data_IF_280463341975
#
_entry.id   IF_280463341975
#
_cell.length_a   1.000
_cell.length_b   1.000
_cell.length_c   1.000
_cell.angle_alpha   90.00
_cell.angle_beta   90.00
_cell.angle_gamma   90.00
#
_symmetry.space_group_name_H-M   'P 1'
#
loop_
_entity.id
_entity.type
_entity.pdbx_description
1 polymer ?
#
# COMPACT_ATOMS: atom_id res chain seq x y z
N UNK A 1 -16.58 34.13 -26.21
CA UNK A 1 -15.91 32.96 -26.42
C UNK A 1 -14.09 33.27 -26.51
N UNK A 2 -13.85 33.13 -25.12
CA UNK A 2 -12.69 33.37 -25.03
C UNK A 2 -11.66 31.65 -24.94
N UNK A 3 -10.89 31.96 -25.83
CA UNK A 3 -9.65 30.72 -26.06
C UNK A 3 -8.90 30.93 -24.59
N UNK A 4 -9.16 29.20 -24.00
CA UNK A 4 -8.26 29.04 -23.05
C UNK A 4 -7.47 28.55 -23.27
N UNK A 5 -6.07 29.37 -23.47
CA UNK A 5 -4.73 28.73 -24.13
C UNK A 5 -4.17 27.41 -23.08
N UNK A 6 -4.30 25.61 -23.33
CA UNK A 6 -3.72 25.01 -22.92
C UNK A 6 -2.70 24.99 -23.03
N UNK A 7 -2.13 25.42 -21.20
CA UNK A 7 -0.75 25.72 -21.07
C UNK A 7 -0.07 24.27 -20.27
N UNK A 8 0.13 23.41 -21.34
CA UNK A 8 0.60 22.09 -21.13
C UNK A 8 2.49 22.49 -20.91
N UNK A 9 3.27 22.81 -20.11
CA UNK A 9 4.40 22.66 -18.88
C UNK A 9 4.50 21.34 -19.60
N UNK A 10 6.08 21.21 -19.97
CA UNK A 10 6.82 20.01 -20.69
C UNK A 10 6.66 19.14 -19.10
N UNK A 11 6.49 17.82 -19.20
CA UNK A 11 6.31 16.88 -18.38
C UNK A 11 7.98 16.54 -18.96
N UNK A 12 8.43 16.28 -18.08
CA UNK A 12 9.79 15.87 -18.00
C UNK A 12 9.58 14.13 -18.31
N UNK A 13 10.75 14.19 -19.23
CA UNK A 13 11.22 13.00 -19.81
C UNK A 13 10.65 11.84 -19.11
N UNK A 14 9.49 10.48 -19.13
CA UNK A 14 9.67 9.35 -18.47
C UNK A 14 10.93 8.77 -18.28
N UNK A 15 11.34 8.03 -17.06
CA UNK A 15 12.24 7.33 -17.06
C UNK A 15 12.80 6.29 -18.32
N UNK A 16 13.98 6.21 -19.05
CA UNK A 16 14.19 5.07 -19.68
C UNK A 16 13.29 3.91 -18.92
N UNK A 17 13.10 3.09 -19.12
CA UNK A 17 13.31 1.44 -18.47
C UNK A 17 13.87 0.77 -19.31
N UNK A 18 14.82 0.41 -19.75
CA UNK A 18 15.04 -0.68 -20.20
C UNK A 18 14.12 -1.71 -19.92
N UNK A 19 13.64 -2.94 -20.89
CA UNK A 19 12.38 -3.74 -20.05
C UNK A 19 12.83 -5.05 -19.07
N UNK A 20 12.23 -4.92 -18.12
CA UNK A 20 12.71 -6.44 -17.58
C UNK A 20 12.37 -7.49 -18.38
N UNK A 21 13.36 -7.85 -18.92
CA UNK A 21 13.20 -9.62 -19.65
C UNK A 21 12.82 -10.44 -18.36
N UNK A 22 12.30 -11.36 -18.69
CA UNK A 22 11.61 -12.47 -17.98
C UNK A 22 12.56 -13.01 -17.13
N UNK A 23 13.59 -13.03 -17.60
CA UNK A 23 14.80 -13.48 -16.64
C UNK A 23 15.58 -12.36 -15.70
N UNK A 24 14.80 -11.18 -15.59
CA UNK A 24 15.50 -10.06 -14.29
C UNK A 24 14.89 -10.01 -12.99
N UNK A 25 14.38 -10.81 -12.64
CA UNK A 25 14.13 -11.36 -11.03
C UNK A 25 15.28 -10.58 -9.86
N UNK A 26 16.05 -11.28 -10.79
CA UNK A 26 17.56 -10.45 -9.50
C UNK A 26 17.92 -9.26 -9.48
N UNK A 27 17.12 -8.31 -10.09
CA UNK A 27 17.75 -7.10 -10.22
C UNK A 27 16.40 -6.27 -9.13
N UNK A 28 15.23 -6.74 -9.67
CA UNK A 28 14.21 -6.43 -8.77
C UNK A 28 14.25 -6.60 -7.23
N UNK A 29 14.06 -7.61 -7.07
CA UNK A 29 14.48 -7.86 -5.54
C UNK A 29 15.53 -6.22 -5.04
N UNK A 30 16.30 -5.95 -5.40
CA UNK A 30 17.50 -5.07 -5.23
C UNK A 30 16.69 -3.85 -5.00
N UNK A 31 15.82 -4.05 -5.63
CA UNK A 31 15.04 -2.20 -5.83
C UNK A 31 14.38 -1.71 -4.28
N UNK A 32 13.86 -3.05 -3.59
CA UNK A 32 13.32 -2.70 -2.45
C UNK A 32 14.40 -2.14 -1.60
N UNK A 33 15.62 -2.86 -1.75
CA UNK A 33 16.49 -3.02 -0.66
C UNK A 33 16.99 -1.05 -0.90
N UNK A 34 17.49 -0.72 -1.70
CA UNK A 34 18.36 0.53 -2.19
C UNK A 34 17.62 2.14 -1.62
N UNK A 35 17.23 2.10 -1.19
CA UNK A 35 16.40 3.66 -0.25
C UNK A 35 17.92 3.82 0.51
N UNK A 36 18.43 4.64 -0.01
CA UNK A 36 19.72 5.54 0.50
C UNK A 36 20.00 5.75 1.73
N UNK A 37 18.82 5.68 3.09
CA UNK A 37 18.93 6.23 4.34
C UNK A 37 18.37 4.96 5.13
N UNK A 38 18.20 5.20 6.10
CA UNK A 38 17.93 4.30 7.19
C UNK A 38 17.25 4.44 8.41
N UNK A 39 16.00 4.50 8.99
CA UNK A 39 15.29 5.24 9.77
C UNK A 39 15.98 5.27 11.60
N UNK A 40 15.35 6.36 12.10
CA UNK A 40 16.16 6.64 12.97
C UNK A 40 16.17 5.66 14.59
N UNK A 41 14.60 4.45 14.14
CA UNK A 41 14.66 3.67 15.39
C UNK A 41 14.81 2.22 15.13
N UNK A 42 15.52 2.03 13.68
CA UNK A 42 16.57 0.62 13.20
C UNK A 42 17.30 0.88 13.80
N UNK A 43 17.74 0.08 14.67
CA UNK A 43 19.14 -0.25 15.10
C UNK A 43 19.86 -0.90 13.81
N UNK A 44 21.17 -0.50 13.49
CA UNK A 44 21.73 -1.13 12.68
C UNK A 44 22.62 -2.71 13.88
N UNK A 45 22.78 -3.52 13.18
CA UNK A 45 23.82 -4.78 14.23
C UNK A 45 25.08 -3.69 13.52
N UNK A 46 26.07 -3.92 13.93
CA UNK A 46 27.25 -3.37 13.87
C UNK A 46 27.91 -4.63 12.48
N UNK A 47 27.30 -6.05 11.89
CA UNK A 47 27.89 -6.86 11.18
C UNK A 47 27.28 -7.03 9.75
N UNK A 48 25.80 -5.58 9.75
CA UNK A 48 24.99 -6.01 8.42
C UNK A 48 23.85 -4.90 8.50
N UNK A 49 25.16 -3.84 7.89
CA UNK A 49 24.47 -2.91 7.15
C UNK A 49 23.96 -2.61 5.50
N UNK A 50 24.07 -4.33 5.23
CA UNK A 50 23.17 -4.43 3.62
C UNK A 50 21.69 -5.26 4.40
N UNK A 51 21.87 -5.87 5.46
CA UNK A 51 20.94 -6.35 6.25
C UNK A 51 19.59 -5.25 6.97
N UNK A 52 20.11 -4.17 7.29
CA UNK A 52 19.53 -3.12 8.00
C UNK A 52 18.20 -2.81 6.95
N UNK A 53 18.58 -2.26 5.47
CA UNK A 53 17.63 -2.08 4.61
C UNK A 53 16.43 -3.28 4.06
N UNK A 54 16.63 -4.29 4.90
CA UNK A 54 15.75 -5.59 4.90
C UNK A 54 14.40 -4.95 5.91
N UNK A 55 14.74 -4.24 6.89
CA UNK A 55 13.64 -4.32 8.15
C UNK A 55 12.71 -3.18 7.68
N UNK A 56 12.84 -2.55 6.22
CA UNK A 56 11.88 -1.00 5.90
C UNK A 56 10.64 -2.17 5.24
N UNK A 57 11.21 -3.44 4.78
CA UNK A 57 10.19 -4.29 3.66
C UNK A 57 10.32 -5.50 4.56
N UNK A 58 8.77 -6.20 4.94
CA UNK A 58 8.87 -7.51 5.30
C UNK A 58 9.54 -8.86 4.19
N UNK A 59 10.00 -9.81 4.02
CA UNK A 59 10.26 -10.74 3.86
C UNK A 59 8.94 -10.90 2.72
N UNK A 60 7.86 -10.95 3.43
CA UNK A 60 6.57 -11.12 2.72
C UNK A 60 5.92 -9.77 1.79
N UNK A 61 6.94 -8.72 1.42
CA UNK A 61 6.46 -7.35 0.94
C UNK A 61 7.47 -7.95 -0.31
N UNK A 62 8.63 -8.69 0.30
CA UNK A 62 9.29 -8.76 -1.03
C UNK A 62 8.95 -10.42 -1.89
N UNK A 63 8.76 -11.00 -1.40
CA UNK A 63 7.98 -12.21 -1.85
C UNK A 63 6.76 -11.90 -2.82
N UNK A 64 5.82 -10.59 -2.29
CA UNK A 64 5.00 -10.32 -3.11
C UNK A 64 5.15 -9.50 -4.30
N UNK A 65 6.08 -8.50 -4.48
CA UNK A 65 6.22 -7.80 -5.52
C UNK A 65 7.16 -8.54 -6.35
N UNK A 66 8.10 -9.73 -6.02
CA UNK A 66 8.52 -10.50 -6.71
C UNK A 66 7.79 -11.46 -7.66
N UNK A 67 6.52 -11.80 -6.76
CA UNK A 67 5.40 -12.27 -7.86
C UNK A 67 4.90 -11.66 -8.59
N UNK A 68 4.37 -10.11 -8.36
CA UNK A 68 3.63 -9.21 -8.98
C UNK A 68 4.62 -8.91 -10.24
N UNK A 69 6.54 -8.71 -10.14
CA UNK A 69 7.28 -8.91 -11.06
C UNK A 69 6.78 -10.43 -12.27
N UNK A 70 7.26 -11.13 -11.43
CA UNK A 70 7.20 -12.80 -12.45
C UNK A 70 5.68 -12.78 -13.47
N UNK A 71 4.64 -12.04 -13.10
CA UNK A 71 3.97 -12.41 -14.12
C UNK A 71 4.22 -12.25 -15.49
N UNK A 72 3.79 -12.74 -16.40
CA UNK A 72 3.73 -12.81 -17.30
C UNK A 72 2.47 -12.52 -18.81
N UNK A 73 2.63 -11.33 -18.84
CA UNK A 73 0.97 -10.97 -19.59
C UNK A 73 1.65 -11.85 -20.99
N UNK A 74 2.35 -12.36 -21.76
CA UNK A 74 2.05 -12.84 -23.10
C UNK A 74 1.75 -14.65 -22.86
N UNK A 75 2.72 -15.03 -21.83
CA UNK A 75 3.18 -15.99 -21.99
C UNK A 75 1.67 -17.05 -22.49
N UNK A 76 1.42 -17.80 -23.49
CA UNK A 76 0.04 -18.33 -23.44
C UNK A 76 -0.22 -19.23 -22.77
N UNK A 77 0.94 -20.05 -21.84
CA UNK A 77 1.22 -21.13 -21.33
C UNK A 77 2.07 -21.18 -19.83
N UNK A 78 1.96 -21.86 -18.82
CA UNK A 78 3.45 -22.18 -17.86
C UNK A 78 3.09 -21.42 -16.80
N UNK A 79 3.74 -21.36 -15.89
CA UNK A 79 3.59 -21.41 -14.33
C UNK A 79 3.43 -20.10 -13.88
N UNK A 80 3.76 -19.16 -14.92
CA UNK A 80 3.71 -17.75 -14.45
C UNK A 80 2.97 -17.07 -15.46
N UNK A 81 2.34 -17.61 -16.67
CA UNK A 81 0.90 -17.25 -17.54
C UNK A 81 -0.42 -16.96 -16.68
N UNK A 82 -1.07 -15.58 -17.12
CA UNK A 82 -1.83 -15.34 -16.53
C UNK A 82 -2.96 -14.75 -17.78
N UNK A 83 -4.49 -14.50 -17.21
CA UNK A 83 -5.38 -14.45 -17.65
C UNK A 83 -5.18 -12.94 -17.94
N UNK A 84 -5.73 -12.01 -18.78
CA UNK A 84 -5.22 -10.95 -19.10
C UNK A 84 -6.56 -9.89 -19.31
N UNK A 85 -7.70 -9.74 -18.52
CA UNK A 85 -9.45 -9.33 -18.55
C UNK A 85 -9.30 -8.28 -18.02
N UNK A 86 -10.49 -6.96 -18.63
CA UNK A 86 -10.97 -5.78 -18.28
C UNK A 86 -11.82 -5.84 -17.21
N UNK A 87 -11.45 -4.83 -15.97
CA UNK A 87 -12.13 -5.04 -14.85
C UNK A 87 -13.66 -4.24 -15.80
N UNK A 88 -14.69 -4.86 -15.67
CA UNK A 88 -16.15 -5.21 -15.72
C UNK A 88 -16.94 -3.93 -14.32
N UNK A 89 -17.71 -3.37 -14.74
CA UNK A 89 -18.55 -2.95 -13.33
C UNK A 89 -17.80 -1.68 -12.77
N UNK A 90 -17.01 -0.63 -12.90
CA UNK A 90 -16.18 0.27 -12.73
C UNK A 90 -16.51 1.70 -13.17
N UNK A 91 -16.31 2.92 -12.26
CA UNK A 91 -15.78 4.38 -12.81
C UNK A 91 -14.94 4.79 -13.35
N UNK A 92 -13.60 3.14 -13.40
CA UNK A 92 -12.24 3.65 -13.89
C UNK A 92 -12.21 2.44 -14.41
N UNK A 93 -11.36 2.70 -15.79
CA UNK A 93 -10.52 1.50 -16.92
C UNK A 93 -9.74 0.85 -15.55
N UNK A 94 -9.48 -0.48 -16.33
CA UNK A 94 -8.45 -1.05 -15.24
C UNK A 94 -8.39 -3.06 -16.05
N UNK A 95 -7.30 -3.14 -15.76
CA UNK A 95 -7.41 -4.70 -16.43
C UNK A 95 -7.21 -5.58 -14.79
N UNK A 96 -8.24 -6.37 -15.17
CA UNK A 96 -7.32 -7.67 -14.06
C UNK A 96 -7.05 -8.62 -14.38
N UNK A 97 -6.02 -9.13 -13.40
CA UNK A 97 -5.14 -10.49 -14.08
C UNK A 97 -5.14 -11.71 -12.85
N UNK A 98 -5.45 -12.86 -13.55
CA UNK A 98 -5.94 -13.76 -13.00
C UNK A 98 -4.90 -15.07 -13.30
N UNK A 99 -4.25 -15.51 -12.46
CA UNK A 99 -3.83 -17.39 -12.13
C UNK A 99 -4.79 -18.26 -12.27
N UNK A 100 -4.41 -18.96 -13.64
CA UNK A 100 -5.16 -19.52 -13.89
C UNK A 100 -4.99 -21.23 -13.86
N UNK A 101 -5.56 -21.92 -13.37
CA UNK A 101 -5.54 -23.32 -13.54
C UNK A 101 -5.10 -23.58 -14.19
N UNK A 102 -4.25 -24.85 -14.45
CA UNK A 102 -3.55 -25.81 -15.50
C UNK A 102 -4.73 -26.22 -16.44
N UNK A 103 -5.94 -26.57 -16.58
CA UNK A 103 -6.72 -26.70 -17.57
C UNK A 103 -7.31 -25.74 -18.13
N UNK A 104 -6.84 -24.80 -18.20
CA UNK A 104 -7.45 -23.32 -18.63
C UNK A 104 -6.62 -22.85 -19.30
N UNK A 105 -5.97 -22.77 -20.81
CA UNK A 105 -5.51 -21.75 -21.53
C UNK A 105 -5.71 -20.24 -21.46
N UNK A 106 -4.73 -19.07 -21.42
CA UNK A 106 -5.02 -17.94 -21.26
C UNK A 106 -6.03 -17.55 -23.03
N UNK A 107 -5.79 -18.18 -23.64
CA UNK A 107 -6.34 -17.24 -25.17
C UNK A 107 -8.29 -18.07 -24.59
N UNK A 108 -8.35 -19.18 -23.89
CA UNK A 108 -9.76 -19.87 -24.22
C UNK A 108 -10.20 -18.80 -22.18
N UNK A 109 -9.59 -18.65 -21.66
CA UNK A 109 -10.32 -17.67 -20.30
C UNK A 109 -10.24 -16.17 -21.14
N UNK A 110 -9.79 -15.45 -21.48
CA UNK A 110 -9.58 -14.23 -22.08
C UNK A 110 -11.13 -14.25 -23.44
N UNK A 111 -11.09 -15.12 -24.20
CA UNK A 111 -12.30 -15.29 -24.89
C UNK A 111 -13.28 -15.14 -24.08
N UNK A 112 -13.58 -16.12 -23.27
CA UNK A 112 -15.11 -16.07 -22.39
C UNK A 112 -15.31 -15.84 -21.36
N UNK A 113 -14.25 -14.83 -20.46
CA UNK A 113 -14.46 -14.37 -19.45
C UNK A 113 -14.27 -12.73 -19.61
N UNK A 114 -13.33 -12.18 -20.54
CA UNK A 114 -12.83 -11.47 -20.93
C UNK A 114 -14.46 -10.39 -21.28
N UNK A 115 -15.33 -10.69 -22.01
CA UNK A 115 -16.15 -9.64 -22.31
C UNK A 115 -17.46 -9.82 -21.56
N UNK A 116 -18.00 -8.91 -21.82
CA UNK A 116 -19.16 -8.60 -20.23
C UNK A 116 -20.33 -9.67 -20.67
N UNK A 117 -21.05 -10.53 -19.99
CA UNK A 117 -21.93 -11.29 -20.06
C UNK A 117 -23.58 -10.30 -19.68
N UNK A 118 -24.23 -10.06 -20.73
CA UNK A 118 -25.45 -9.74 -18.98
C UNK A 118 -26.72 -9.96 -18.43
N UNK A 119 -26.70 -9.21 -17.78
CA UNK A 119 -27.19 -10.35 -16.56
C UNK A 119 -25.87 -10.37 -15.49
N UNK A 120 -24.79 -10.73 -15.51
CA UNK A 120 -23.41 -10.68 -14.69
C UNK A 120 -23.26 -9.41 -13.94
N UNK A 121 -23.84 -9.76 -12.66
CA UNK A 121 -23.50 -8.20 -11.55
C UNK A 121 -22.36 -7.92 -11.04
N UNK A 122 -21.84 -6.76 -10.22
CA UNK A 122 -20.77 -7.18 -9.77
C UNK A 122 -20.61 -8.30 -8.87
N UNK A 123 -21.31 -8.90 -8.63
CA UNK A 123 -21.43 -9.79 -7.62
C UNK A 123 -20.40 -11.61 -8.13
N UNK A 124 -20.81 -11.57 -9.75
CA UNK A 124 -20.68 -12.15 -10.77
C UNK A 124 -19.33 -12.32 -10.96
N UNK A 125 -18.59 -10.99 -11.28
CA UNK A 125 -17.25 -10.84 -11.89
C UNK A 125 -16.24 -11.30 -10.75
N UNK A 126 -16.67 -11.41 -9.51
CA UNK A 126 -15.94 -12.11 -8.76
C UNK A 126 -15.50 -13.48 -8.88
N UNK A 127 -16.55 -14.31 -9.66
CA UNK A 127 -16.52 -16.04 -10.03
C UNK A 127 -16.22 -16.29 -10.84
N UNK A 128 -14.98 -15.15 -11.67
CA UNK A 128 -14.22 -15.90 -13.18
C UNK A 128 -13.78 -17.30 -12.66
N UNK A 129 -13.56 -17.85 -13.68
CA UNK A 129 -12.38 -19.50 -13.42
C UNK A 129 -11.06 -19.08 -13.31
N UNK A 130 -10.27 -18.35 -12.31
CA UNK A 130 -9.26 -18.18 -12.16
C UNK A 130 -8.93 -17.51 -10.94
N UNK A 131 -7.91 -17.53 -10.40
CA UNK A 131 -7.69 -16.72 -9.00
C UNK A 131 -7.32 -14.99 -8.95
N UNK A 132 -7.81 -14.09 -9.04
CA UNK A 132 -7.62 -13.26 -9.18
C UNK A 132 -6.30 -12.69 -8.26
N UNK A 133 -5.25 -11.90 -8.77
CA UNK A 133 -4.13 -11.82 -8.70
C UNK A 133 -3.46 -10.60 -8.16
N UNK A 134 -3.63 -9.34 -9.25
CA UNK A 134 -3.70 -8.50 -9.15
C UNK A 134 -4.62 -7.65 -10.35
N UNK A 135 -4.13 -6.26 -9.88
CA UNK A 135 -5.01 -5.23 -10.83
C UNK A 135 -3.90 -4.17 -11.68
N UNK A 136 -4.05 -4.18 -13.11
CA UNK A 136 -2.92 -3.00 -13.45
C UNK A 136 -3.81 -2.05 -13.90
N UNK A 137 -3.57 -0.82 -13.61
CA UNK A 137 -4.24 0.38 -13.84
C UNK A 137 -2.80 1.37 -14.74
N UNK A 138 -3.84 1.75 -15.25
CA UNK A 138 -2.84 2.44 -16.89
C UNK A 138 -2.68 3.97 -16.57
N UNK A 139 -1.49 4.40 -16.75
CA UNK A 139 -1.22 5.91 -16.67
C UNK A 139 -0.23 6.41 -15.35
N UNK A 140 0.06 7.53 -15.19
CA UNK A 140 0.39 8.87 -14.81
C UNK A 140 -0.31 8.93 -13.02
N UNK A 141 -1.61 8.62 -12.99
CA UNK A 141 -2.05 8.29 -11.80
C UNK A 141 -2.03 7.19 -10.89
N UNK A 142 -1.34 6.32 -11.68
CA UNK A 142 -1.16 5.13 -11.41
C UNK A 142 -0.19 4.73 -10.37
N UNK A 143 0.84 5.88 -10.25
CA UNK A 143 2.10 6.31 -10.15
C UNK A 143 1.95 6.55 -8.47
N UNK A 144 0.67 7.29 -8.41
CA UNK A 144 0.54 7.27 -6.92
C UNK A 144 0.16 6.10 -6.28
N UNK A 145 0.01 4.27 -6.35
CA UNK A 145 -0.57 3.41 -6.42
C UNK A 145 0.86 2.76 -5.77
N UNK A 146 1.77 2.85 -6.71
CA UNK A 146 3.18 2.47 -5.81
C UNK A 146 4.16 3.05 -5.02
N UNK A 147 3.56 4.70 -5.29
CA UNK A 147 5.01 5.45 -4.11
C UNK A 147 4.18 5.62 -3.07
N UNK A 148 2.65 5.16 -2.78
CA UNK A 148 2.07 5.42 -1.60
C UNK A 148 2.50 3.85 -1.39
N UNK A 149 2.88 2.68 -1.61
CA UNK A 149 3.47 1.28 -0.87
C UNK A 149 4.70 1.54 -0.35
N UNK A 150 5.58 2.36 -1.26
CA UNK A 150 6.77 2.19 -1.04
C UNK A 150 7.05 3.53 0.60
N UNK A 151 6.25 4.84 0.24
CA UNK A 151 5.96 5.78 1.27
C UNK A 151 5.33 5.33 2.64
N UNK A 152 4.12 4.44 2.22
CA UNK A 152 3.92 3.49 3.67
C UNK A 152 4.71 3.02 4.73
N UNK A 153 5.92 1.85 3.66
CA UNK A 153 6.80 1.35 4.47
C UNK A 153 7.78 1.92 4.87
N UNK A 154 8.42 3.25 4.26
CA UNK A 154 9.09 4.22 4.76
C UNK A 154 9.02 4.93 6.31
N UNK A 155 7.53 5.41 6.27
CA UNK A 155 7.05 5.24 7.42
C UNK A 155 6.50 4.78 8.94
N UNK A 156 6.86 3.19 8.74
CA UNK A 156 6.48 2.37 9.37
C UNK A 156 5.51 1.48 9.47
N UNK A 157 5.60 0.82 7.94
CA UNK A 157 4.16 -0.11 8.03
C UNK A 157 3.06 -0.07 7.77
N UNK A 158 2.77 1.83 7.45
CA UNK A 158 1.80 2.31 8.17
C UNK A 158 0.62 1.59 7.41
N UNK A 159 -0.70 1.09 7.98
CA UNK A 159 -1.96 0.32 7.27
C UNK A 159 -1.70 -0.38 6.10
N UNK A 160 -2.05 -1.63 5.91
CA UNK A 160 -2.23 -2.43 4.77
C UNK A 160 -2.65 -1.47 3.24
N UNK A 161 -1.51 -1.38 3.33
CA UNK A 161 -1.35 -0.50 1.51
C UNK A 161 -0.47 -1.65 0.93
N UNK A 162 -1.75 -2.36 -0.35
CA UNK A 162 -1.28 -3.28 -1.00
C UNK A 162 0.00 -3.73 -1.26
N UNK A 163 1.16 -4.33 -1.65
CA UNK A 163 1.73 -4.53 -2.90
C UNK A 163 2.03 -3.60 -3.73
N UNK A 164 1.98 -3.15 -4.61
CA UNK A 164 2.16 -2.49 -6.28
C UNK A 164 4.10 -2.15 -6.69
N UNK A 165 3.70 -2.11 -7.71
CA UNK A 165 4.91 -2.03 -8.39
C UNK A 165 4.67 -1.49 -9.86
N UNK A 166 5.28 -0.60 -10.72
CA UNK A 166 5.46 -0.01 -12.16
C UNK A 166 5.84 -1.27 -12.83
N UNK A 167 4.54 -1.36 -13.80
CA UNK A 167 4.50 -2.36 -14.65
C UNK A 167 4.44 -1.64 -16.15
N UNK A 168 4.71 -1.75 -17.48
CA UNK A 168 4.72 -1.98 -18.45
C UNK A 168 3.73 -3.05 -19.37
N UNK A 169 2.93 -2.43 -20.85
CA UNK A 169 2.54 -3.27 -21.19
C UNK A 169 2.18 -3.24 -22.48
N UNK A 170 2.71 -4.29 -23.40
CA UNK A 170 2.65 -3.92 -25.11
C UNK A 170 1.42 -3.30 -25.74
N UNK A 171 1.12 -2.14 -25.69
CA UNK A 171 0.00 -1.35 -26.80
C UNK A 171 -1.11 -2.30 -27.41
N UNK A 172 -0.16 -3.28 -28.02
CA UNK A 172 -1.40 -4.34 -29.02
C UNK A 172 -2.09 -5.37 -28.02
N UNK A 173 -1.50 -6.13 -26.85
CA UNK A 173 -2.36 -6.74 -25.73
C UNK A 173 -3.19 -5.49 -24.70
N UNK A 174 -2.58 -4.34 -24.77
CA UNK A 174 -3.76 -3.69 -23.99
C UNK A 174 -4.65 -2.88 -25.04
N UNK A 175 -4.62 -3.05 -26.44
CA UNK A 175 -5.66 -2.84 -27.32
C UNK A 175 -6.82 -4.24 -27.38
N UNK A 176 -6.47 -5.29 -26.97
CA UNK A 176 -7.29 -6.79 -26.94
C UNK A 176 -8.26 -6.55 -25.90
N UNK A 177 -7.70 -6.16 -24.62
CA UNK A 177 -8.01 -6.19 -23.40
C UNK A 177 -9.28 -4.81 -23.88
N UNK A 178 -8.71 -3.86 -24.44
CA UNK A 178 -9.66 -2.41 -23.92
C UNK A 178 -11.02 -2.55 -25.70
N UNK A 179 -10.49 -3.79 -26.41
CA UNK A 179 -11.27 -3.99 -27.41
C UNK A 179 -12.76 -4.97 -26.43
N UNK A 180 -12.17 -5.76 -26.20
CA UNK A 180 -12.97 -6.22 -25.26
C UNK A 180 -13.91 -5.48 -23.63
N UNK A 181 -13.12 -4.80 -23.26
CA UNK A 181 -14.26 -3.64 -22.54
C UNK A 181 -15.13 -2.73 -23.03
N UNK A 182 -14.93 -2.49 -24.33
CA UNK A 182 -16.28 -2.13 -25.00
C UNK A 182 -17.71 -2.53 -24.94
N UNK A 183 -17.08 -3.87 -25.27
CA UNK A 183 -18.88 -4.77 -25.37
C UNK A 183 -19.66 -5.20 -23.51
N UNK A 184 -18.79 -4.52 -22.95
CA UNK A 184 -19.34 -4.50 -21.05
C UNK A 184 -20.70 -3.90 -20.84
N UNK A 185 -21.15 -3.16 -21.87
CA UNK A 185 -23.11 -2.52 -22.03
C UNK A 185 -23.06 -1.81 -20.61
N UNK A 186 -21.88 -1.36 -19.25
CA UNK A 186 -21.85 -0.54 -18.47
C UNK A 186 -21.45 0.65 -18.94
N UNK A 187 -22.42 1.93 -18.98
CA UNK A 187 -22.07 3.21 -19.39
C UNK A 187 -20.64 3.66 -19.05
N UNK A 188 -20.20 3.84 -17.66
CA UNK A 188 -19.29 4.47 -16.79
C UNK A 188 -17.96 4.01 -17.18
N UNK A 189 -17.98 2.84 -17.29
CA UNK A 189 -17.25 1.89 -17.85
C UNK A 189 -16.26 1.68 -19.06
N UNK A 190 -17.34 1.89 -20.08
CA UNK A 190 -17.13 2.25 -22.01
C UNK A 190 -16.54 3.22 -21.63
N UNK A 191 -17.34 4.81 -21.13
CA UNK A 191 -16.92 5.42 -20.99
C UNK A 191 -15.37 6.05 -20.59
N UNK A 192 -15.12 5.15 -19.69
CA UNK A 192 -13.65 5.41 -18.76
C UNK A 192 -12.58 4.73 -19.68
N UNK A 193 -13.08 3.62 -20.24
CA UNK A 193 -11.98 2.72 -21.79
C UNK A 193 -12.03 3.73 -22.84
N UNK A 194 -12.81 4.50 -23.09
CA UNK A 194 -13.50 5.16 -24.40
C UNK A 194 -11.78 5.82 -24.28
N UNK A 195 -11.89 6.91 -23.23
CA UNK A 195 -11.20 7.88 -22.82
C UNK A 195 -9.71 7.62 -22.72
N UNK A 196 -9.57 6.38 -22.01
CA UNK A 196 -8.08 5.60 -22.06
C UNK A 196 -7.51 5.18 -23.01
N UNK A 197 -8.25 4.58 -24.21
CA UNK A 197 -8.35 4.30 -25.07
C UNK A 197 -7.70 5.41 -26.34
N UNK A 198 -8.69 6.68 -25.96
CA UNK A 198 -8.37 7.59 -27.17
C UNK A 198 -6.91 8.22 -26.54
N UNK A 199 -6.32 8.06 -25.65
CA UNK A 199 -5.16 8.68 -24.82
C UNK A 199 -4.20 7.73 -25.84
N UNK A 200 -4.44 6.62 -25.05
CA UNK A 200 -3.34 5.89 -26.23
C UNK A 200 -2.69 5.94 -27.17
N UNK A 201 -4.09 6.08 -28.17
CA UNK A 201 -4.15 6.35 -29.71
C UNK A 201 -3.44 7.53 -29.91
N UNK A 202 -3.68 8.51 -29.08
CA UNK A 202 -2.72 9.99 -29.37
C UNK A 202 -1.16 9.81 -28.22
N UNK A 203 -1.13 9.01 -28.22
CA UNK A 203 0.59 8.57 -28.12
C UNK A 203 0.54 9.39 -26.82
N UNK A 204 -0.19 9.66 -25.55
CA UNK A 204 -0.51 10.59 -24.60
C UNK A 204 0.80 10.39 -23.80
N UNK A 205 1.77 10.68 -23.34
CA UNK A 205 2.72 10.76 -22.53
C UNK A 205 2.66 9.84 -20.97
N UNK A 206 0.99 10.81 -21.02
CA UNK A 206 0.62 9.89 -19.61
C UNK A 206 -0.25 9.05 -19.45
N UNK A 207 0.09 8.01 -20.43
CA UNK A 207 0.06 6.90 -20.95
C UNK A 207 0.74 5.41 -21.22
N UNK A 208 1.69 6.01 -22.30
CA UNK A 208 2.70 5.75 -23.45
C UNK A 208 3.86 6.11 -23.02
N UNK A 209 4.49 5.41 -23.14
CA UNK A 209 5.81 5.17 -22.83
C UNK A 209 6.77 6.16 -24.70
N UNK A 210 7.77 6.89 -24.12
CA UNK A 210 8.29 7.86 -25.65
C UNK A 210 8.14 6.60 -27.16
N UNK A 211 9.33 5.55 -26.94
CA UNK A 211 8.81 4.50 -27.78
C UNK A 211 7.52 4.70 -28.88
N UNK A 212 6.79 4.67 -28.00
CA UNK A 212 5.40 4.59 -28.71
C UNK A 212 4.29 2.92 -28.54
N UNK A 213 5.17 2.17 -27.87
CA UNK A 213 5.15 1.00 -28.54
C UNK A 213 4.18 0.46 -26.67
N UNK A 214 4.62 0.91 -25.85
CA UNK A 214 4.24 0.57 -24.57
C UNK A 214 3.16 1.21 -23.30
N UNK A 215 2.08 0.69 -23.25
CA UNK A 215 1.57 1.66 -21.94
C UNK A 215 2.15 1.24 -20.70
N UNK A 216 2.23 2.38 -19.80
CA UNK A 216 2.66 2.07 -18.43
C UNK A 216 1.89 2.09 -17.57
N UNK A 217 2.30 2.10 -15.75
CA UNK A 217 1.32 1.82 -14.85
C UNK A 217 1.26 0.96 -13.81
N UNK A 218 0.54 0.78 -12.90
CA UNK A 218 0.76 0.24 -11.82
C UNK A 218 -0.06 -1.19 -11.77
N UNK A 219 0.92 -2.24 -11.48
CA UNK A 219 0.47 -3.67 -11.26
C UNK A 219 0.14 -3.54 -9.52
N UNK A 220 -0.89 -3.74 -8.33
CA UNK A 220 -1.04 -4.14 -7.21
C UNK A 220 -2.01 -5.07 -6.84
N UNK A 221 -1.32 -5.64 -6.01
CA UNK A 221 -2.42 -6.75 -5.39
C UNK A 221 -3.83 -5.96 -4.87
N UNK A 222 -4.79 -6.93 -4.53
CA UNK A 222 -5.94 -6.81 -3.49
C UNK A 222 -5.49 -6.98 -1.85
N UNK A 223 -5.97 -5.91 -1.20
CA UNK A 223 -5.34 -5.96 0.46
C UNK A 223 -5.87 -8.00 0.63
N UNK A 224 -4.92 -8.34 1.47
CA UNK A 224 -5.58 -9.41 1.74
C UNK A 224 -6.54 -9.57 2.70
N UNK A 225 -7.69 -10.42 2.83
CA UNK A 225 -8.62 -10.52 3.47
C UNK A 225 -9.46 -9.89 3.57
N UNK A 226 -9.47 -9.12 1.96
CA UNK A 226 -10.60 -8.24 1.73
C UNK A 226 -12.24 -9.20 2.11
N UNK A 227 -12.46 -9.04 3.24
CA UNK A 227 -14.49 -9.03 3.05
C UNK A 227 -15.36 -7.91 2.22
N UNK A 228 -15.43 -8.71 1.10
CA UNK A 228 -16.71 -7.61 0.19
C UNK A 228 -17.66 -7.31 0.75
N UNK A 229 -17.82 -7.38 2.34
CA UNK A 229 -19.18 -6.60 3.03
C UNK A 229 -19.59 -5.53 2.62
N UNK A 230 -20.67 -5.48 1.91
CA UNK A 230 -21.35 -4.03 2.08
C UNK A 230 -21.36 -3.19 3.41
N UNK A 231 -20.89 -3.76 4.13
CA UNK A 231 -20.69 -3.21 5.59
C UNK A 231 -19.19 -2.53 5.71
N UNK A 232 -18.45 -2.70 5.00
CA UNK A 232 -17.18 -1.73 4.67
C UNK A 232 -16.67 -0.61 3.58
N UNK A 233 -18.26 -0.59 3.52
CA UNK A 233 -18.51 1.35 2.90
C UNK A 233 -18.53 2.12 4.28
N UNK A 234 -17.32 2.99 4.57
CA UNK A 234 -16.73 3.88 5.59
C UNK A 234 -17.66 5.01 4.96
N UNK A 235 -18.20 6.14 5.70
CA UNK A 235 -18.77 7.13 5.18
C UNK A 235 -17.92 7.96 6.56
N UNK A 236 -18.07 9.06 6.29
CA UNK A 236 -17.49 10.28 7.32
C UNK A 236 -18.30 10.36 8.70
N UNK A 237 -19.79 10.26 8.76
CA UNK A 237 -20.54 9.45 9.44
C UNK A 237 -20.66 8.11 10.37
N UNK A 238 -20.43 6.47 9.55
CA UNK A 238 -19.80 6.05 9.84
C UNK A 238 -18.63 6.25 10.85
N UNK A 239 -17.18 6.73 10.49
CA UNK A 239 -16.32 6.71 11.01
C UNK A 239 -16.38 7.29 12.43
N UNK A 240 -17.02 8.30 12.28
CA UNK A 240 -17.46 9.18 14.09
C UNK A 240 -17.92 8.16 14.55
N UNK A 241 -19.01 7.57 14.34
CA UNK A 241 -19.76 6.33 14.83
C UNK A 241 -19.11 5.72 15.86
N UNK A 242 -17.64 5.17 15.49
CA UNK A 242 -17.25 4.12 15.85
C UNK A 242 -16.01 4.36 17.45
N UNK A 243 -16.23 3.54 18.35
CA UNK A 243 -15.91 3.48 19.58
C UNK A 243 -14.29 4.55 19.19
N UNK A 244 -13.34 3.94 18.41
CA UNK A 244 -12.19 4.47 18.07
C UNK A 244 -12.00 6.13 17.98
N UNK A 245 -13.21 6.32 17.40
CA UNK A 245 -13.00 7.61 16.78
C UNK A 245 -12.99 8.97 17.86
N UNK A 246 -13.95 8.35 19.44
CA UNK A 246 -13.74 8.89 20.59
C UNK A 246 -12.39 8.87 20.95
N UNK A 247 -11.68 8.12 21.20
CA UNK A 247 -9.96 7.95 20.87
C UNK A 247 -9.75 9.61 20.29
N UNK A 248 -9.72 9.13 18.96
CA UNK A 248 -8.83 10.27 17.66
C UNK A 248 -9.83 11.24 18.16
N UNK A 249 -10.87 11.82 18.31
CA UNK A 249 -11.27 13.33 18.85
C UNK A 249 -11.04 14.00 20.14
N UNK A 250 -10.35 12.76 20.81
CA UNK A 250 -10.53 13.65 22.43
C UNK A 250 -9.23 14.57 22.42
N UNK A 251 -9.24 15.13 23.18
CA UNK A 251 -8.11 15.97 23.90
C UNK A 251 -7.13 15.57 24.94
N UNK A 252 -7.94 14.69 25.76
CA UNK A 252 -7.20 13.92 26.86
C UNK A 252 -6.61 12.58 26.77
N UNK A 253 -5.19 12.89 27.26
CA UNK A 253 -4.10 11.63 26.83
C UNK A 253 -5.15 9.82 27.01
N UNK A 254 -4.54 9.33 25.65
CA UNK A 254 -5.03 7.64 25.65
C UNK A 254 -5.29 7.20 27.12
N UNK A 255 -4.52 7.29 27.54
CA UNK A 255 -4.56 6.37 29.33
C UNK A 255 -5.89 6.44 30.04
N UNK A 256 -6.28 8.08 29.59
CA UNK A 256 -7.46 8.70 30.42
C UNK A 256 -8.77 8.29 29.69
N UNK A 257 -8.73 7.87 28.51
CA UNK A 257 -10.14 7.61 27.78
C UNK A 257 -10.30 6.19 27.90
N UNK A 258 -9.03 5.30 27.42
CA UNK A 258 -9.47 3.98 27.38
C UNK A 258 -8.61 3.20 28.72
N UNK A 259 -9.34 2.15 29.32
CA UNK A 259 -8.26 1.42 30.68
C UNK A 259 -7.38 0.80 29.78
N UNK A 260 -6.07 0.84 29.66
CA UNK A 260 -5.13 0.48 29.22
C UNK A 260 -4.51 -0.72 29.43
N UNK A 261 -5.17 -1.20 31.06
CA UNK A 261 -4.81 -2.41 31.60
C UNK A 261 -5.94 -3.76 31.32
N UNK A 262 -7.37 -3.35 30.20
CA UNK A 262 -7.88 -4.13 29.87
C UNK A 262 -7.90 -4.39 27.99
N UNK A 263 -7.19 -5.56 27.89
CA UNK A 263 -7.32 -6.34 26.35
C UNK A 263 -8.62 -5.56 25.70
N UNK A 264 -9.75 -5.04 25.88
CA UNK A 264 -10.65 -4.86 25.22
C UNK A 264 -10.49 -3.29 24.85
N UNK A 265 -9.40 -2.49 25.34
CA UNK A 265 -9.06 -1.40 24.39
C UNK A 265 -8.40 -1.96 23.35
N UNK A 266 -7.70 -2.81 23.14
CA UNK A 266 -6.77 -3.08 22.14
C UNK A 266 -7.06 -2.87 20.74
N UNK A 267 -8.52 -3.06 20.51
CA UNK A 267 -9.83 -3.06 19.55
C UNK A 267 -9.63 -1.53 19.44
N UNK A 268 -9.72 -0.49 19.90
CA UNK A 268 -10.45 0.97 19.40
C UNK A 268 -8.69 1.69 19.29
N UNK A 269 -7.99 0.84 19.73
CA UNK A 269 -6.15 2.00 19.90
C UNK A 269 -5.70 1.27 18.69
N UNK A 270 -5.90 0.14 18.00
CA UNK A 270 -5.45 -0.41 16.50
C UNK A 270 -5.89 0.06 15.74
N UNK A 271 -7.11 0.22 16.02
CA UNK A 271 -8.09 1.17 14.40
C UNK A 271 -7.81 2.55 14.57
N UNK A 272 -8.10 3.31 15.72
CA UNK A 272 -7.71 4.40 15.90
C UNK A 272 -5.94 5.02 15.52
N UNK A 273 -5.00 3.96 15.37
CA UNK A 273 -3.57 4.13 15.26
C UNK A 273 -3.53 3.99 13.37
N UNK A 274 -4.87 2.90 13.02
CA UNK A 274 -4.94 2.69 11.96
C UNK A 274 -5.08 4.11 11.13
N UNK A 275 -6.40 4.05 11.30
CA UNK A 275 -7.17 5.75 10.89
C UNK A 275 -5.94 6.49 11.01
N UNK A 276 -4.95 7.49 12.37
CA UNK A 276 -4.74 8.87 11.90
C UNK A 276 -3.24 7.80 10.78
N UNK A 277 -2.53 6.95 11.02
CA UNK A 277 -1.83 6.88 9.59
C UNK A 277 -2.17 7.15 8.78
N UNK A 278 -3.39 6.16 8.12
CA UNK A 278 -4.18 6.45 6.92
C UNK A 278 -4.61 7.75 6.33
N UNK A 279 -5.05 8.37 7.12
CA UNK A 279 -5.38 10.01 7.01
C UNK A 279 -4.07 10.87 6.62
N UNK A 280 -2.62 10.93 7.62
CA UNK A 280 -1.57 11.34 7.37
C UNK A 280 -0.94 10.98 5.57
N UNK A 281 -0.98 9.62 5.69
CA UNK A 281 -0.63 9.14 4.14
C UNK A 281 -1.21 9.65 3.02
N UNK A 282 -2.96 9.72 3.31
CA UNK A 282 -3.57 10.42 2.47
C UNK A 282 -3.47 11.96 2.27
N UNK A 283 -3.27 12.14 2.91
CA UNK A 283 -2.68 14.08 3.08
C UNK A 283 -1.37 14.28 3.08
N UNK A 284 -0.34 13.59 2.38
CA UNK A 284 0.77 13.24 1.84
C UNK A 284 0.10 13.08 -0.12
N UNK A 285 -0.29 12.30 0.15
CA UNK A 285 -1.09 11.48 -1.91
C UNK A 285 -1.91 12.49 -1.93
N UNK A 286 -2.73 13.23 -1.44
CA UNK A 286 -3.63 14.35 -1.87
C UNK A 286 -4.83 13.34 -2.35
N UNK A 287 -4.63 12.24 -1.44
CA UNK A 287 -5.62 10.85 -2.01
C UNK A 287 -7.30 11.89 -1.75
N UNK A 288 -7.87 11.91 -3.27
CA UNK A 288 -9.25 12.09 -2.98
C UNK A 288 -10.59 11.45 -2.92
N UNK A 289 -10.47 10.20 -2.91
CA UNK A 289 -11.42 9.20 -2.85
C UNK A 289 -11.22 7.96 -2.30
N UNK A 290 -10.64 8.58 -0.65
CA UNK A 290 -10.51 7.27 0.54
C UNK A 290 -11.93 7.18 0.96
N UNK A 291 -12.63 7.48 0.86
CA UNK A 291 -13.66 6.98 1.60
C UNK A 291 -14.59 6.21 0.49
N UNK A 292 -15.02 4.71 1.09
CA UNK A 292 -15.52 3.86 0.05
C UNK A 292 -14.19 2.75 -0.16
N UNK A 293 -13.03 3.09 -0.33
CA UNK A 293 -11.78 2.93 -0.20
C UNK A 293 -10.75 2.49 1.25
N UNK A 294 -11.48 2.51 1.78
CA UNK A 294 -11.01 1.96 3.31
C UNK A 294 -11.95 0.29 3.26
N UNK A 295 -11.14 -0.56 3.86
CA UNK A 295 -11.79 -1.92 4.08
C UNK A 295 -10.88 -2.37 5.44
N UNK A 296 -11.64 -3.53 5.87
CA UNK A 296 -11.22 -4.24 7.36
C UNK A 296 -11.36 -5.46 6.95
N UNK A 297 -9.97 -6.15 7.81
CA UNK A 297 -9.20 -7.53 7.40
C UNK A 297 -9.16 -7.86 9.45
N UNK A 298 -9.69 -8.56 9.60
CA UNK A 298 -9.46 -9.31 10.73
C UNK A 298 -8.15 -10.66 10.80
N UNK A 299 -7.02 -9.65 11.38
CA UNK A 299 -6.11 -10.44 11.89
C UNK A 299 -5.75 -10.79 13.36
N UNK A 300 -4.54 -12.08 13.40
CA UNK A 300 -4.69 -12.84 14.46
C UNK A 300 -3.58 -11.73 15.21
N UNK A 301 -3.44 -11.14 16.16
CA UNK A 301 -2.21 -10.36 16.77
C UNK A 301 -2.00 -11.16 18.09
N UNK A 302 -0.94 -11.16 18.15
CA UNK A 302 -0.34 -12.04 19.41
C UNK A 302 1.41 -11.20 20.01
N UNK A 303 2.00 -11.98 21.07
CA UNK A 303 3.27 -11.27 21.46
C UNK A 303 3.79 -12.23 21.66
N UNK A 304 5.21 -12.60 20.79
CA UNK A 304 6.61 -13.52 21.42
C UNK A 304 7.33 -13.42 22.46
N UNK A 305 7.63 -14.59 22.60
CA UNK A 305 8.72 -14.81 23.80
C UNK A 305 9.90 -13.93 23.19
N UNK A 306 10.06 -13.27 22.46
CA UNK A 306 11.28 -11.82 22.26
C UNK A 306 10.71 -10.64 22.33
N UNK A 307 9.36 -11.03 23.13
CA UNK A 307 8.43 -9.29 23.47
C UNK A 307 8.01 -8.46 21.99
N UNK A 308 8.04 -9.33 20.92
CA UNK A 308 7.63 -8.60 19.70
C UNK A 308 6.26 -8.41 19.13
N UNK A 309 5.34 -7.60 18.49
CA UNK A 309 4.05 -8.26 18.46
C UNK A 309 4.19 -8.52 17.24
N UNK A 310 3.23 -9.34 16.71
CA UNK A 310 3.05 -10.35 15.41
C UNK A 310 1.68 -10.17 15.40
N UNK A 311 1.41 -9.96 13.96
CA UNK A 311 -0.04 -10.18 13.03
C UNK A 311 0.60 -10.96 12.04
N UNK A 312 -0.73 -11.92 11.56
CA UNK A 312 -1.10 -12.53 10.52
C UNK A 312 -2.37 -12.95 10.26
N UNK A 313 -2.99 -13.04 9.01
CA UNK A 313 -4.31 -13.95 8.50
C UNK A 313 -4.61 -15.09 9.51
N UNK A 314 -3.35 -15.65 9.55
CA UNK A 314 -3.46 -17.14 9.85
C UNK A 314 -2.28 -17.15 10.69
N UNK A 315 -2.02 -17.66 11.99
CA UNK A 315 -0.94 -17.97 12.55
C UNK A 315 -0.69 -19.00 12.42
N UNK A 316 0.52 -19.25 12.30
CA UNK A 316 1.11 -21.08 11.98
C UNK A 316 1.69 -21.76 13.08
N UNK A 317 1.49 -23.10 13.23
CA UNK A 317 2.07 -23.76 14.40
C UNK A 317 3.39 -23.49 15.00
N UNK A 318 4.15 -23.04 14.23
CA UNK A 318 5.53 -22.66 14.82
C UNK A 318 5.16 -21.04 15.43
N UNK A 319 4.41 -19.87 14.98
CA UNK A 319 3.83 -19.21 15.61
C UNK A 319 2.76 -19.05 16.66
N UNK A 320 2.11 -20.09 16.89
CA UNK A 320 1.52 -20.21 17.93
C UNK A 320 2.63 -20.83 19.73
N UNK A 321 3.77 -21.93 18.49
CA UNK A 321 4.91 -22.10 19.59
C UNK A 321 5.27 -21.14 20.16
N UNK A 322 5.66 -19.83 19.51
CA UNK A 322 6.63 -18.39 20.03
C UNK A 322 5.72 -17.15 20.64
N UNK A 323 4.05 -17.74 20.55
CA UNK A 323 3.38 -16.85 21.16
C UNK A 323 3.44 -17.09 22.56
N UNK A 324 3.08 -15.92 23.35
CA UNK A 324 3.41 -15.46 25.34
C UNK A 324 1.87 -15.64 25.23
N UNK A 325 1.29 -14.11 25.16
CA UNK A 325 -0.07 -13.88 24.63
C UNK A 325 -0.91 -14.87 24.22
N UNK A 326 -2.58 -14.51 24.78
CA UNK A 326 -3.22 -15.56 23.32
C UNK A 326 -3.34 -14.60 22.36
N UNK A 327 -4.07 -15.46 21.26
CA UNK A 327 -4.01 -14.71 20.00
C UNK A 327 -5.27 -14.68 19.73
N UNK A 328 -5.20 -13.11 19.58
CA UNK A 328 -5.84 -12.32 19.87
C UNK A 328 -6.46 -11.86 17.97
N UNK A 329 -8.00 -12.25 17.71
CA UNK A 329 -8.71 -11.57 16.28
C UNK A 329 -9.25 -10.00 16.42
N UNK A 330 -8.10 -9.05 15.88
CA UNK A 330 -8.38 -7.50 15.89
C UNK A 330 -8.76 -7.57 14.59
N UNK A 331 -9.68 -6.62 14.20
CA UNK A 331 -9.77 -5.68 13.36
C UNK A 331 -8.98 -4.65 12.95
N UNK A 332 -8.46 -4.37 11.95
CA UNK A 332 -7.07 -4.00 11.14
C UNK A 332 -8.04 -3.04 9.92
N UNK A 333 -7.65 -1.96 10.08
CA UNK A 333 -8.07 -1.24 8.72
C UNK A 333 -6.90 -1.18 7.33
N UNK A 334 -7.54 -1.28 6.51
CA UNK A 334 -6.61 -1.34 5.01
C UNK A 334 -6.86 -0.79 3.96
N UNK A 335 -5.86 0.25 3.50
CA UNK A 335 -6.48 1.03 2.19
C UNK A 335 -6.22 0.49 1.11
N UNK A 336 -6.96 0.89 -0.20
CA UNK A 336 -7.16 0.49 -1.37
C UNK A 336 -7.37 1.18 -2.03
N UNK A 337 -7.12 1.36 -3.78
CA UNK A 337 -7.60 1.67 -4.56
C UNK A 337 -6.26 3.17 -4.01
N UNK A 338 -5.52 2.93 -3.80
CA UNK A 338 -4.42 4.36 -3.94
C UNK A 338 -4.04 4.86 -5.03
N UNK A 339 -4.36 4.62 -6.20
CA UNK A 339 -3.70 5.19 -7.57
C UNK A 339 -4.75 6.82 -7.27
N UNK A 340 -5.96 7.12 -6.72
CA UNK A 340 -6.50 8.45 -6.82
C UNK A 340 -5.87 9.46 -6.11
N UNK A 341 -4.36 9.06 -5.38
CA UNK A 341 -3.56 10.05 -4.49
C UNK A 341 -2.90 10.75 -6.04
N UNK A 342 -2.10 12.04 -5.56
CA UNK A 342 -1.07 12.78 -6.74
C UNK A 342 -1.61 13.48 -6.92
N UNK A 343 -3.43 13.60 -6.72
CA UNK A 343 -3.95 14.59 -7.48
C UNK A 343 -3.95 16.15 -6.72
N UNK A 344 -2.85 16.76 -7.43
CA UNK A 344 -2.11 18.20 -6.98
C UNK A 344 -3.21 19.40 -7.64
N UNK A 345 -3.83 19.26 -8.15
CA UNK A 345 -4.92 20.26 -8.91
C UNK A 345 -6.16 20.09 -7.29
N UNK A 346 -6.42 19.13 -6.87
CA UNK A 346 -7.62 19.03 -6.17
C UNK A 346 -7.67 19.96 -4.74
N UNK A 347 -8.55 21.25 -4.62
CA UNK A 347 -8.52 22.26 -3.10
C UNK A 347 -8.84 21.23 -1.71
N UNK A 348 -9.43 20.10 -2.01
CA UNK A 348 -9.80 19.52 -1.02
C UNK A 348 -9.86 17.62 -0.77
N UNK A 349 -9.40 17.15 0.28
CA UNK A 349 -9.16 15.66 -0.40
C UNK A 349 -10.09 15.09 0.42
N UNK A 350 -10.72 14.18 0.49
CA UNK A 350 -12.04 13.48 1.42
C UNK A 350 -11.64 13.11 3.03
N UNK A 351 -10.51 13.02 3.36
CA UNK A 351 -10.18 12.95 5.07
C UNK A 351 -9.72 13.52 5.50
N UNK A 352 -9.40 15.25 4.92
CA UNK A 352 -8.88 16.46 5.45
C UNK A 352 -10.11 17.13 6.80
N UNK A 353 -11.33 16.69 7.10
CA UNK A 353 -12.21 17.18 8.26
C UNK A 353 -11.41 15.97 9.18
N UNK A 354 -11.47 14.36 8.88
CA UNK A 354 -10.68 13.58 10.02
C UNK A 354 -9.67 14.03 10.34
N UNK A 355 -8.58 14.58 9.45
CA UNK A 355 -7.03 14.97 9.99
C UNK A 355 -7.28 15.95 11.10
N UNK A 356 -8.31 16.99 10.63
CA UNK A 356 -8.68 18.10 11.72
C UNK A 356 -9.00 17.69 13.23
N UNK A 357 -9.83 17.10 13.19
CA UNK A 357 -10.41 16.15 14.17
C UNK A 357 -9.44 15.32 14.73
N UNK A 358 -8.21 14.91 14.48
CA UNK A 358 -7.33 13.95 14.73
C UNK A 358 -6.47 14.60 15.97
N UNK A 359 -6.19 14.38 17.09
CA UNK A 359 -5.52 14.39 18.52
C UNK A 359 -4.36 13.49 18.94
N UNK A 360 -4.38 12.19 17.88
CA UNK A 360 -3.38 11.31 19.07
C UNK A 360 -2.86 10.98 17.57
N UNK A 361 -1.42 10.52 17.68
CA UNK A 361 -0.13 10.00 16.58
C UNK A 361 0.09 8.89 17.36
N UNK A 362 0.89 7.95 16.26
CA UNK A 362 1.78 7.16 16.83
C UNK A 362 3.27 7.60 16.71
N UNK A 363 4.18 7.42 17.80
CA UNK A 363 5.31 7.96 17.88
C UNK A 363 5.93 7.56 16.56
N UNK A 364 5.96 6.38 15.63
CA UNK A 364 6.77 5.90 14.98
C UNK A 364 6.67 6.81 13.60
N UNK A 365 5.69 6.84 13.47
CA UNK A 365 5.11 7.55 11.37
C UNK A 365 5.39 8.98 12.40
N UNK A 366 5.10 9.69 13.58
CA UNK A 366 5.67 11.07 13.74
C UNK A 366 6.95 11.27 13.29
N UNK A 367 8.24 10.39 14.20
CA UNK A 367 9.04 10.46 14.08
C UNK A 367 9.88 10.38 12.43
N UNK A 368 9.63 9.23 12.28
CA UNK A 368 9.89 8.78 10.81
C UNK A 368 9.34 9.72 9.82
N UNK A 369 8.42 10.56 9.57
CA UNK A 369 7.54 11.70 8.73
C UNK A 369 8.83 12.91 9.46
N UNK A 370 9.08 13.80 10.51
CA UNK A 370 10.09 14.22 10.57
C UNK A 370 11.17 13.98 9.80
N UNK A 371 11.83 12.71 10.29
CA UNK A 371 13.16 12.61 9.54
C UNK A 371 13.53 12.08 8.07
N UNK A 372 11.95 11.80 7.37
CA UNK A 372 11.95 11.99 6.17
C UNK A 372 11.90 13.21 5.21
N UNK A 373 10.90 13.90 6.14
CA UNK A 373 11.52 15.23 5.73
C UNK A 373 12.51 16.08 5.63
N UNK A 374 13.26 16.15 6.76
CA UNK A 374 14.35 16.52 6.80
C UNK A 374 14.97 16.02 5.68
N UNK A 375 15.75 14.95 5.56
CA UNK A 375 16.34 14.39 4.17
C UNK A 375 16.18 15.21 2.87
N UNK A 376 14.46 15.19 2.94
CA UNK A 376 14.32 15.79 1.31
C UNK A 376 14.51 17.30 1.29
N UNK A 377 14.49 17.92 2.52
CA UNK A 377 14.95 19.17 2.80
C UNK A 377 16.51 19.30 2.78
N UNK A 378 17.68 18.46 2.52
CA UNK A 378 18.82 18.15 2.53
C UNK A 378 19.14 18.54 4.04
N UNK A 379 18.96 17.94 4.99
CA UNK A 379 19.06 17.83 6.55
C UNK A 379 20.18 17.18 6.68
N UNK A 380 20.96 15.95 5.28
CA UNK A 380 21.72 15.68 5.15
C UNK A 380 22.54 15.98 3.91
N UNK A 381 23.36 16.56 3.01
CA UNK A 381 24.07 17.06 2.37
C UNK A 381 23.97 15.90 1.35
N UNK A 382 22.78 16.17 0.26
CA UNK A 382 22.89 15.69 -1.10
C UNK A 382 21.76 14.77 -1.04
N UNK A 383 21.50 14.65 0.43
CA UNK A 383 19.94 14.03 0.68
C UNK A 383 18.98 14.06 -0.31
N UNK A 384 18.64 14.91 -0.64
CA UNK A 384 16.77 15.16 -1.63
C UNK A 384 17.54 15.20 -3.29
N UNK A 385 18.55 15.04 -3.50
CA UNK A 385 19.08 14.22 -4.55
C UNK A 385 18.73 12.96 -4.89
N UNK A 386 19.84 12.31 -3.68
CA UNK A 386 19.72 10.31 -3.74
C UNK A 386 18.36 10.21 -3.09
N UNK A 387 17.19 10.81 -2.51
CA UNK A 387 15.88 10.60 -2.32
C UNK A 387 15.19 10.47 -3.56
N UNK A 388 15.22 12.02 -4.92
CA UNK A 388 14.83 11.80 -6.07
C UNK A 388 15.10 10.71 -6.48
N UNK A 389 16.41 10.55 -6.90
CA UNK A 389 16.77 9.14 -7.51
C UNK A 389 16.27 7.84 -7.86
N UNK A 390 16.09 7.49 -6.17
CA UNK A 390 15.20 6.41 -5.54
C UNK A 390 13.69 6.42 -6.38
N UNK A 391 13.18 7.69 -5.68
CA UNK A 391 11.94 7.68 -6.19
C UNK A 391 11.70 7.43 -7.89
N UNK A 392 12.69 8.54 -8.74
CA UNK A 392 12.31 8.44 -10.07
C UNK A 392 12.59 7.20 -11.11
N UNK A 393 13.77 6.37 -10.43
CA UNK A 393 14.34 5.45 -11.14
C UNK A 393 13.96 4.44 -10.75
N UNK A 394 13.73 3.70 -9.08
CA UNK A 394 14.03 2.65 -8.74
C UNK A 394 12.07 2.87 -8.44
N UNK A 395 11.47 3.65 -7.80
CA UNK A 395 10.21 3.50 -7.96
C UNK A 395 8.96 4.33 -8.93
N UNK A 396 10.32 4.47 -9.73
CA UNK A 396 9.42 5.38 -11.41
C UNK A 396 8.35 6.18 -11.00
N UNK A 397 8.22 7.02 -10.09
CA UNK A 397 7.31 8.24 -10.15
C UNK A 397 8.59 9.44 -11.11
N UNK A 398 7.51 10.41 -11.77
CA UNK A 398 7.89 11.27 -12.93
C UNK A 398 8.64 12.33 -11.65
N UNK A 399 9.69 13.11 -12.44
CA UNK A 399 10.43 14.41 -11.38
C UNK A 399 9.70 15.53 -10.61
N UNK A 400 8.43 15.60 -12.10
CA UNK A 400 7.44 16.76 -11.77
C UNK A 400 6.69 15.89 -10.20
N UNK A 401 6.16 15.00 -10.23
CA UNK A 401 5.45 14.00 -9.15
C UNK A 401 5.88 13.91 -8.03
N UNK A 402 7.32 13.22 -7.74
CA UNK A 402 8.07 14.04 -6.71
C UNK A 402 8.18 15.17 -6.05
N UNK A 403 8.96 15.80 -7.12
CA UNK A 403 9.10 17.37 -6.28
C UNK A 403 7.50 17.64 -6.14
N UNK A 404 6.62 17.21 -6.40
CA UNK A 404 4.89 18.18 -5.63
C UNK A 404 4.72 17.11 -4.01
N UNK A 405 5.48 15.87 -4.26
CA UNK A 405 5.01 14.63 -3.31
C UNK A 405 5.97 15.22 -2.04
N UNK A 406 7.23 15.29 -2.61
CA UNK A 406 8.20 16.04 -1.35
C UNK A 406 7.67 17.14 -0.66
N UNK A 407 7.04 18.44 -1.42
CA UNK A 407 6.40 19.55 -1.15
C UNK A 407 5.69 19.30 -0.11
N UNK A 408 4.62 18.64 -0.44
CA UNK A 408 3.48 17.95 0.48
C UNK A 408 3.83 17.15 2.07
N UNK A 409 4.93 16.19 1.57
CA UNK A 409 5.30 15.59 2.53
C UNK A 409 5.89 16.25 3.71
N UNK A 410 6.22 17.27 3.09
CA UNK A 410 7.57 18.40 3.95
C UNK A 410 6.28 19.20 4.99
N UNK A 411 5.34 19.76 4.25
CA UNK A 411 3.71 20.50 4.30
C UNK A 411 3.75 19.70 5.89
N UNK A 412 3.34 18.64 4.97
CA UNK A 412 2.66 17.46 6.38
C UNK A 412 3.38 16.86 7.69
N UNK A 413 4.78 17.15 7.35
CA UNK A 413 5.58 17.02 8.83
C UNK A 413 5.85 18.38 9.54
N UNK A 414 6.03 19.57 8.90
CA UNK A 414 6.00 21.13 9.51
C UNK A 414 4.49 21.22 10.55
N UNK A 415 3.23 20.95 9.50
CA UNK A 415 1.98 20.98 10.36
C UNK A 415 1.72 20.22 11.25
N UNK A 416 2.37 19.29 11.41
CA UNK A 416 2.04 18.00 12.52
C UNK A 416 3.14 18.28 13.76
N UNK A 417 3.87 18.82 13.46
CA UNK A 417 5.46 19.07 14.57
C UNK A 417 4.68 20.49 15.10
N UNK A 418 3.72 21.56 14.57
CA UNK A 418 3.11 22.65 15.18
C UNK A 418 2.63 22.15 16.02
N UNK A 419 1.30 21.03 15.58
CA UNK A 419 0.14 20.51 16.43
C UNK A 419 0.39 20.09 17.50
N UNK A 420 1.80 18.95 17.40
CA UNK A 420 2.44 18.17 18.70
C UNK A 420 3.01 19.72 19.68
N UNK A 421 3.73 20.20 19.38
CA UNK A 421 4.44 21.46 19.83
C UNK A 421 3.47 22.52 20.60
N UNK A 422 2.13 22.86 20.26
CA UNK A 422 1.14 23.37 20.59
C UNK A 422 -0.12 21.75 21.81
N UNK A 423 0.47 21.18 21.73
CA UNK A 423 -0.11 20.03 22.37
C UNK A 423 -1.72 19.78 22.02
N UNK A 424 -2.06 20.47 19.93
CA UNK A 424 -3.09 19.92 19.71
C UNK A 424 -3.55 18.40 19.50
N UNK A 425 -1.91 18.01 19.03
CA UNK A 425 -1.71 16.44 19.02
C UNK A 425 -0.82 15.84 20.06
N UNK A 426 -1.14 14.48 20.99
CA UNK A 426 -0.43 13.70 21.91
C UNK A 426 0.24 12.79 20.89
N UNK A 427 1.27 12.42 20.97
CA UNK A 427 2.25 11.14 20.27
C UNK A 427 1.79 9.87 21.33
N UNK A 428 0.86 9.07 21.80
CA UNK A 428 0.73 8.51 22.49
C UNK A 428 -0.39 7.29 21.99
N UNK A 429 -0.58 7.40 21.37
CA UNK A 429 -1.15 6.10 20.30
C UNK A 429 0.42 4.90 20.11
N UNK A 430 0.24 3.58 20.72
CA UNK A 430 1.21 2.73 21.03
C UNK A 430 0.02 1.32 20.87
N UNK A 431 -0.25 0.83 19.70
CA UNK A 431 -0.73 -0.62 19.53
C UNK A 431 0.41 -1.49 20.38
N UNK A 432 1.55 -1.51 19.76
CA UNK A 432 2.81 -2.60 19.90
C UNK A 432 2.62 -2.16 22.02
N UNK A 433 3.40 -1.39 22.14
CA UNK A 433 3.28 -1.30 23.59
C UNK A 433 2.65 -1.60 24.60
N UNK A 434 1.14 -1.34 23.84
CA UNK A 434 0.06 -1.90 25.17
C UNK A 434 -0.60 -2.99 24.90
N UNK A 435 0.28 -3.74 24.00
CA UNK A 435 0.01 -5.31 23.80
C UNK A 435 1.30 -5.89 24.55
N UNK A 436 2.51 -5.31 24.33
CA UNK A 436 3.63 -5.86 25.10
C UNK A 436 3.24 -5.64 26.68
N UNK A 437 2.69 -4.38 27.33
CA UNK A 437 2.64 -4.00 28.77
C UNK A 437 1.11 -5.10 28.87
N UNK A 438 0.80 -5.28 28.47
CA UNK A 438 -0.96 -6.01 29.40
C UNK A 438 -0.05 -7.73 29.06
N UNK A 439 0.91 -7.74 28.40
CA UNK A 439 1.19 -9.60 28.57
C UNK A 439 2.79 -9.30 29.18
N UNK A 440 2.76 -8.52 29.71
CA UNK A 440 4.41 -8.06 30.39
C UNK A 440 4.60 -9.99 31.64
N UNK A 441 3.77 -10.07 32.25
CA UNK A 441 3.98 -11.19 33.23
C UNK A 441 4.16 -12.20 32.24
N UNK A 442 3.37 -13.03 31.65
CA UNK A 442 3.45 -13.57 30.80
C UNK A 442 4.87 -13.77 29.76
N UNK A 443 4.96 -12.82 29.33
CA UNK A 443 6.28 -12.44 28.98
C UNK A 443 8.05 -12.86 29.82
N UNK A 444 7.88 -11.87 31.04
CA UNK A 444 9.07 -12.38 31.88
C UNK A 444 8.90 -13.80 31.98
N UNK A 445 8.10 -14.59 32.41
CA UNK A 445 8.02 -15.77 32.70
C UNK A 445 8.59 -16.55 31.51
N UNK A 446 8.43 -16.52 30.38
CA UNK A 446 8.64 -17.32 28.75
C UNK A 446 9.88 -16.88 28.91
N UNK A 447 10.31 -15.93 29.11
CA UNK A 447 12.11 -15.66 28.77
C UNK A 447 12.81 -16.33 30.43
N UNK A 448 12.20 -16.03 31.45
CA UNK A 448 12.41 -16.89 32.52
C UNK A 448 12.97 -18.00 32.25
N UNK A 449 11.98 -18.98 31.71
CA UNK A 449 12.07 -20.60 31.21
C UNK A 449 12.64 -20.72 30.54
N UNK A 450 13.20 -19.73 29.24
CA UNK A 450 14.51 -20.05 28.02
C UNK A 450 15.79 -19.74 28.89
N UNK A 451 15.55 -19.13 29.79
CA UNK A 451 17.29 -19.32 30.47
C UNK A 451 17.50 -19.97 31.64
N UNK A 452 16.17 -20.91 31.87
CA UNK A 452 16.46 -22.07 32.65
C UNK A 452 17.19 -22.82 31.95
N UNK A 453 16.54 -23.17 30.38
CA UNK A 453 16.57 -24.48 29.94
C UNK A 453 18.61 -24.67 29.93
N UNK A 454 18.63 -26.12 30.06
CA UNK A 454 20.26 -26.05 29.83
C UNK A 454 20.65 -26.38 28.60
N UNK A 455 21.85 -25.52 28.20
CA UNK A 455 22.74 -25.41 27.11
C UNK A 455 22.94 -27.23 26.35
N UNK A 456 22.08 -26.93 25.50
CA UNK A 456 21.92 -28.51 24.88
C UNK A 456 23.45 -29.28 24.42
N UNK A 457 23.70 -29.65 25.57
CA UNK A 457 25.28 -30.46 25.67
C UNK A 457 24.94 -31.44 24.00
N UNK A 458 26.11 -30.69 23.06
CA UNK A 458 26.48 -31.09 21.66
C UNK A 458 26.99 -32.70 22.21
N UNK A 459 26.61 -33.51 21.65
CA UNK A 459 27.62 -34.73 21.49
C UNK A 459 28.63 -34.86 20.97
N UNK A 460 29.82 -35.12 21.80
CA UNK A 460 30.83 -35.47 21.23
C UNK A 460 30.86 -36.74 20.34
N UNK A 461 30.98 -36.31 19.12
CA UNK A 461 31.72 -37.32 18.35
C UNK A 461 33.28 -37.03 17.71
#
# INVERSE_FOLDING_TARGET
MSSVSDGSLPLGDPPVVEHPTPNGVTEIAQRLVQFPFTPPDVKLKEADALSASKDWFTKHDENEIDQLDSLDFYAASGPQSVGVVPKLHNTSAGIEIYELPSTLSKEAFEKTEGPYRPGVTKKYSNKRSGKKVAKFKVGTMAQSGVACFYVSRLLGHLVEVPPATYRTMDIQEFEKVAEQARTTGHPSCTEAWGVLRSMVKSGSSRVVLPDGKLVFGSLAQNPRGENSSPEDYWTRDAIRGHSFYKVLSSKAPVANILNLNDAKCLQDVALAQDMTRGVILDSIFRQVDRLGNISIAELQHYVTNKGKVKWDHKVSDKDKTEAVSPILPLKRIMYKDNDDGMNWGMNSISVTPILNETHHIDRTIYNRLQWLAGLMQDGEPGSDAKIKDYFVNIVHVSSDNYDKLKASLVKQAESLKNRVDTKDILVDLDFAGTMEKLYATELEAAQAANSAAPASSTPAT
#
